data_IF_160272772332
#
_entry.id   IF_160272772332
#
_cell.length_a   1.000
_cell.length_b   1.000
_cell.length_c   1.000
_cell.angle_alpha   90.00
_cell.angle_beta   90.00
_cell.angle_gamma   90.00
#
_symmetry.space_group_name_H-M   'P 1'
#
loop_
_entity.id
_entity.type
_entity.pdbx_description
1 polymer ?
#
# COMPACT_ATOMS: atom_id res chain seq x y z
N UNK A 1 -2.43 -30.73 17.70
CA UNK A 1 -1.59 -31.05 16.32
C UNK A 1 -1.17 -29.68 16.00
N UNK A 2 -0.47 -28.82 16.09
CA UNK A 2 -0.12 -27.39 15.63
C UNK A 2 0.90 -27.70 15.15
N UNK A 3 0.55 -27.67 13.79
CA UNK A 3 1.64 -27.56 12.12
C UNK A 3 2.51 -26.36 13.00
N UNK A 4 3.75 -26.83 12.52
CA UNK A 4 4.79 -25.40 12.89
C UNK A 4 4.59 -24.48 11.48
N UNK A 5 3.54 -23.18 12.01
CA UNK A 5 3.54 -21.92 10.87
C UNK A 5 4.50 -22.00 10.79
N UNK A 6 5.13 -21.63 9.25
CA UNK A 6 6.93 -21.20 8.99
C UNK A 6 7.05 -19.72 9.83
N UNK A 7 8.33 -19.26 10.18
CA UNK A 7 8.85 -18.04 10.07
C UNK A 7 8.50 -16.92 9.30
N UNK A 8 8.72 -17.56 7.96
CA UNK A 8 7.62 -16.66 6.71
C UNK A 8 6.07 -16.46 6.51
N UNK A 9 5.65 -17.08 7.46
CA UNK A 9 3.94 -17.15 7.56
C UNK A 9 3.29 -15.97 8.72
N UNK A 10 4.91 -15.93 9.55
CA UNK A 10 4.75 -14.90 10.69
C UNK A 10 4.81 -13.25 10.33
N UNK A 11 5.41 -13.38 8.85
CA UNK A 11 5.72 -11.54 8.31
C UNK A 11 4.70 -10.95 8.76
N UNK A 12 4.37 -9.89 9.03
CA UNK A 12 2.70 -9.58 9.20
C UNK A 12 2.72 -8.53 8.26
N UNK A 13 2.00 -8.78 6.72
CA UNK A 13 1.66 -7.98 5.57
C UNK A 13 1.28 -7.12 5.87
N UNK A 14 1.80 -5.48 5.55
CA UNK A 14 1.61 -4.54 6.14
C UNK A 14 0.52 -3.82 4.48
N UNK A 15 -0.50 -3.76 4.62
CA UNK A 15 -0.84 -2.55 3.71
C UNK A 15 -1.57 -1.38 4.27
N UNK A 16 -0.86 0.05 2.94
CA UNK A 16 -1.08 1.18 3.32
C UNK A 16 -2.10 1.52 1.99
N UNK A 17 -3.22 1.92 2.66
CA UNK A 17 -4.36 2.54 1.96
C UNK A 17 -4.48 4.14 1.99
N UNK A 18 -4.32 4.68 0.70
CA UNK A 18 -4.47 6.11 0.68
C UNK A 18 -5.89 6.55 -0.48
N UNK A 19 -7.16 7.05 0.66
CA UNK A 19 -8.02 7.92 0.04
C UNK A 19 -8.72 9.10 -0.70
N UNK A 20 -8.86 9.22 -1.00
CA UNK A 20 -9.24 10.51 -1.96
C UNK A 20 -7.69 11.40 -2.72
N UNK A 21 -7.65 12.67 -2.85
CA UNK A 21 -6.49 12.97 -3.27
C UNK A 21 -5.34 13.45 -2.33
N UNK A 22 -5.95 13.88 -0.67
CA UNK A 22 -4.58 13.80 -0.25
C UNK A 22 -3.91 12.45 0.40
N UNK A 23 -4.71 11.55 0.10
CA UNK A 23 -4.31 10.08 0.54
C UNK A 23 -3.02 9.63 -0.92
N UNK A 24 -3.57 9.81 -1.67
CA UNK A 24 -2.99 9.58 -3.07
C UNK A 24 -1.42 10.20 -3.18
N UNK A 25 -1.81 11.42 -2.50
CA UNK A 25 -0.36 12.29 -2.45
C UNK A 25 0.62 11.77 -1.43
N UNK A 26 -0.15 11.17 -0.68
CA UNK A 26 0.93 10.28 0.46
C UNK A 26 1.36 9.14 0.17
N UNK A 27 0.47 8.58 -0.27
CA UNK A 27 1.19 7.43 -0.96
C UNK A 27 2.20 7.68 -1.87
N UNK A 28 2.02 8.54 -3.15
CA UNK A 28 3.26 9.15 -3.91
C UNK A 28 4.70 9.75 -3.17
N UNK A 29 4.19 9.87 -2.26
CA UNK A 29 5.54 10.59 -1.12
C UNK A 29 6.17 9.50 -0.24
N UNK A 30 5.62 8.66 0.11
CA UNK A 30 5.76 7.38 0.59
C UNK A 30 6.46 6.38 -0.51
N UNK A 31 6.27 6.13 -1.75
CA UNK A 31 6.98 5.72 -2.54
C UNK A 31 7.63 6.36 -3.04
N UNK A 32 7.86 7.75 -3.15
CA UNK A 32 9.46 7.87 -3.42
C UNK A 32 10.40 8.28 -2.21
N UNK A 33 9.99 8.08 -1.64
CA UNK A 33 11.11 8.05 -0.45
C UNK A 33 11.37 6.85 -0.37
N UNK A 34 10.96 5.40 -0.83
CA UNK A 34 11.46 4.33 -0.81
C UNK A 34 11.09 3.17 0.68
N UNK A 35 9.86 3.94 0.41
CA UNK A 35 9.06 2.71 1.75
C UNK A 35 9.25 1.37 1.53
N UNK A 36 9.43 0.15 2.14
CA UNK A 36 9.95 -0.84 1.73
C UNK A 36 8.78 -2.10 2.45
N UNK A 37 8.50 -3.22 1.63
CA UNK A 37 7.69 -3.89 3.09
C UNK A 37 6.20 -3.59 2.86
N UNK A 38 5.50 -2.70 2.26
CA UNK A 38 4.16 -2.57 2.15
C UNK A 38 3.57 -2.85 1.14
N UNK A 39 2.56 -2.86 1.21
CA UNK A 39 1.18 -3.16 -0.08
C UNK A 39 0.75 -1.77 -0.10
N UNK A 40 1.07 -0.44 -0.90
CA UNK A 40 0.63 0.64 -1.70
C UNK A 40 -1.09 0.71 -2.18
N UNK A 41 -2.20 0.78 -2.12
CA UNK A 41 -3.53 1.25 -2.78
C UNK A 41 -3.89 2.11 -2.58
N UNK A 42 -4.39 2.74 -3.59
CA UNK A 42 -5.19 3.92 -3.90
C UNK A 42 -6.40 4.51 -4.32
N UNK A 43 -7.09 4.95 -3.59
CA UNK A 43 -8.89 4.64 -3.53
C UNK A 43 -9.07 6.66 -3.65
N UNK A 44 -10.08 6.35 -4.99
CA UNK A 44 -10.33 7.70 -5.16
C UNK A 44 -11.60 8.29 -6.17
N UNK A 45 -12.14 8.77 -5.75
CA UNK A 45 -13.26 9.39 -7.05
C UNK A 45 -13.29 9.64 -8.39
N UNK A 46 -11.96 10.29 -8.43
CA UNK A 46 -11.60 11.41 -9.54
C UNK A 46 -10.21 10.21 -10.77
N UNK A 47 -10.94 10.18 -11.76
CA UNK A 47 -10.36 8.94 -12.86
C UNK A 47 -9.32 9.35 -13.00
N UNK A 48 -8.64 10.92 -13.01
CA UNK A 48 -7.96 11.39 -13.42
C UNK A 48 -6.15 11.54 -11.98
N UNK A 49 -6.79 11.20 -11.19
CA UNK A 49 -6.17 11.14 -10.11
C UNK A 49 -5.47 9.36 -9.98
N UNK A 50 -6.53 8.41 -10.48
CA UNK A 50 -6.00 7.38 -10.41
C UNK A 50 -5.47 7.03 -11.63
N UNK A 51 -5.55 7.08 -12.72
CA UNK A 51 -4.54 7.19 -13.79
C UNK A 51 -3.18 7.62 -13.72
N UNK A 52 -2.83 8.67 -12.38
CA UNK A 52 -1.42 9.02 -12.20
C UNK A 52 -1.55 8.25 -10.99
N UNK A 53 -1.67 7.25 -10.40
CA UNK A 53 -1.48 6.79 -8.84
C UNK A 53 -0.16 5.99 -9.00
N UNK A 54 0.60 6.13 -8.23
CA UNK A 54 1.78 4.84 -8.03
C UNK A 54 1.32 3.44 -7.75
N UNK A 55 -0.12 3.30 -6.75
CA UNK A 55 -0.81 2.31 -6.16
C UNK A 55 -1.41 2.05 -7.07
N UNK A 56 -1.85 0.62 -7.26
CA UNK A 56 -3.37 -0.15 -7.65
C UNK A 56 -4.05 0.14 -6.98
#
# INVERSE_FOLDING_TARGET
MDMPVSSAERLQRIKVIGVGGGGSNAIKRMVASGIVGVDFVSINTSLKELAASLAP
#
